data_IF_259582468102
#
_entry.id   IF_259582468102
#
_cell.length_a   1.000
_cell.length_b   1.000
_cell.length_c   1.000
_cell.angle_alpha   90.00
_cell.angle_beta   90.00
_cell.angle_gamma   90.00
#
_symmetry.space_group_name_H-M   'P 1'
#
loop_
_entity.id
_entity.type
_entity.pdbx_description
1 polymer ?
#
# COMPACT_ATOMS: atom_id res chain seq x y z
N UNK A 1 -13.20 -9.48 5.45
CA UNK A 1 -13.51 -8.69 3.78
C UNK A 1 -13.28 -9.47 2.52
N UNK A 2 -14.38 -9.74 2.23
CA UNK A 2 -14.04 -11.11 0.57
C UNK A 2 -13.97 -10.10 -0.46
N UNK A 3 -12.84 -10.12 -1.07
CA UNK A 3 -12.59 -9.24 -1.80
C UNK A 3 -12.40 -9.86 -3.02
N UNK A 4 -13.27 -9.88 -4.41
CA UNK A 4 -13.43 -10.88 -5.80
C UNK A 4 -12.91 -9.38 -6.98
N UNK A 5 -11.95 -9.38 -7.75
CA UNK A 5 -12.19 -8.51 -8.56
C UNK A 5 -11.62 -9.34 -10.18
N UNK A 6 -12.47 -8.73 -11.08
CA UNK A 6 -12.35 -9.18 -12.38
C UNK A 6 -12.45 -8.60 -13.31
N UNK A 7 -11.82 -8.56 -14.02
CA UNK A 7 -11.46 -7.25 -15.28
C UNK A 7 -11.54 -7.63 -16.38
N UNK A 8 -12.53 -7.40 -17.96
CA UNK A 8 -12.31 -8.11 -18.91
C UNK A 8 -12.13 -6.96 -19.84
N UNK A 9 -11.08 -7.23 -20.82
CA UNK A 9 -10.92 -6.67 -21.90
C UNK A 9 -9.70 -6.84 -22.54
N UNK A 10 -9.15 -6.62 -24.00
CA UNK A 10 -7.08 -6.86 -24.49
C UNK A 10 -6.78 -6.26 -23.53
N UNK A 11 -6.66 -5.11 -22.74
CA UNK A 11 -6.05 -4.66 -21.94
C UNK A 11 -6.24 -5.07 -20.33
N UNK A 12 -6.20 -6.04 -19.97
CA UNK A 12 -6.60 -6.85 -18.92
C UNK A 12 -6.52 -6.32 -17.59
N UNK A 13 -5.04 -5.63 -17.52
CA UNK A 13 -4.69 -5.11 -16.18
C UNK A 13 -4.77 -4.11 -15.65
N UNK A 14 -5.80 -3.22 -16.21
CA UNK A 14 -5.52 -1.71 -16.50
C UNK A 14 -7.31 -1.26 -15.46
N UNK A 15 -7.35 -0.58 -14.70
CA UNK A 15 -7.94 -0.28 -13.69
C UNK A 15 -9.33 0.03 -14.40
N UNK A 16 -10.73 -1.10 -14.46
CA UNK A 16 -11.70 -0.36 -14.86
C UNK A 16 -12.26 1.03 -15.03
N UNK A 17 -11.84 1.31 -13.27
CA UNK A 17 -12.06 2.91 -13.25
C UNK A 17 -11.62 4.09 -14.18
N UNK A 18 -10.90 3.86 -15.04
CA UNK A 18 -9.85 4.62 -15.07
C UNK A 18 -10.13 4.94 -16.98
N UNK A 19 -11.09 3.87 -17.60
CA UNK A 19 -12.23 3.66 -19.04
C UNK A 19 -13.54 4.16 -18.79
N UNK A 20 -13.68 4.31 -17.19
CA UNK A 20 -14.76 4.78 -17.24
C UNK A 20 -15.31 6.81 -16.78
N UNK A 21 -13.75 6.71 -16.12
CA UNK A 21 -13.50 8.02 -16.36
C UNK A 21 -13.36 8.95 -18.14
N UNK A 22 -12.73 8.44 -18.73
CA UNK A 22 -12.08 9.15 -20.12
C UNK A 22 -13.79 9.11 -21.00
N UNK A 23 -14.90 8.13 -20.23
CA UNK A 23 -16.15 8.24 -20.64
C UNK A 23 -17.44 8.80 -20.51
N UNK A 24 -16.99 9.59 -19.75
CA UNK A 24 -17.72 11.23 -19.19
C UNK A 24 -17.81 12.11 -19.74
N UNK A 25 -19.43 12.38 -20.16
CA UNK A 25 -19.62 13.72 -21.31
C UNK A 25 -19.13 14.61 -20.53
N UNK A 26 -19.24 15.65 -20.76
CA UNK A 26 -17.94 16.87 -20.60
C UNK A 26 -19.10 17.70 -19.90
N UNK A 27 -20.45 17.83 -20.05
CA UNK A 27 -21.32 18.70 -19.28
C UNK A 27 -21.54 18.07 -18.21
N UNK A 28 -21.34 16.90 -17.24
CA UNK A 28 -20.92 16.13 -15.97
C UNK A 28 -19.78 16.50 -15.19
N UNK A 29 -19.22 17.28 -15.99
CA UNK A 29 -17.51 17.24 -15.41
C UNK A 29 -17.38 19.00 -15.05
N UNK A 30 -17.21 18.99 -13.88
CA UNK A 30 -17.04 20.33 -12.98
C UNK A 30 -15.40 20.71 -12.20
N UNK A 31 -14.42 20.01 -13.35
CA UNK A 31 -13.15 20.13 -12.88
C UNK A 31 -12.58 21.28 -12.58
N UNK A 32 -12.84 21.71 -13.67
CA UNK A 32 -12.41 23.31 -14.00
C UNK A 32 -12.83 24.28 -13.08
N UNK A 33 -14.20 24.73 -12.70
CA UNK A 33 -14.88 24.93 -11.78
C UNK A 33 -13.93 25.18 -10.40
N UNK A 34 -13.34 24.05 -10.22
CA UNK A 34 -12.80 23.56 -8.79
C UNK A 34 -11.27 23.81 -9.06
N UNK A 35 -11.07 24.64 -10.05
CA UNK A 35 -9.42 24.51 -10.84
C UNK A 35 -8.27 23.32 -10.14
N UNK A 36 -9.38 21.89 -10.59
CA UNK A 36 -8.52 21.02 -10.60
C UNK A 36 -8.32 20.27 -12.34
N UNK A 37 -7.21 19.30 -12.31
CA UNK A 37 -7.28 18.77 -13.55
C UNK A 37 -8.39 17.46 -13.92
N UNK A 38 -8.56 17.17 -15.36
CA UNK A 38 -8.95 16.06 -15.44
C UNK A 38 -9.17 15.03 -14.61
N UNK A 39 -10.62 14.48 -14.05
CA UNK A 39 -10.61 12.92 -13.33
C UNK A 39 -10.09 12.03 -13.84
N UNK A 40 -9.90 11.60 -15.11
CA UNK A 40 -9.15 10.64 -15.96
C UNK A 40 -7.29 11.02 -15.42
N UNK A 41 -7.02 12.32 -15.70
CA UNK A 41 -5.64 12.92 -15.66
C UNK A 41 -5.09 12.64 -14.25
N UNK A 42 -5.82 13.06 -13.28
CA UNK A 42 -5.70 12.97 -11.74
C UNK A 42 -5.72 11.58 -11.57
N UNK A 43 -6.31 10.99 -12.10
CA UNK A 43 -6.42 9.05 -11.59
C UNK A 43 -5.19 7.81 -12.30
N UNK A 44 -5.37 8.72 -13.40
CA UNK A 44 -3.86 8.11 -14.61
C UNK A 44 -2.48 8.33 -13.62
N UNK A 45 -2.52 9.76 -13.39
CA UNK A 45 -1.10 10.15 -12.92
C UNK A 45 -0.88 9.74 -11.32
N UNK A 46 -1.74 9.33 -10.81
CA UNK A 46 -1.40 8.90 -9.46
C UNK A 46 -1.50 7.21 -9.70
N UNK A 47 -1.95 6.73 -10.76
CA UNK A 47 -1.45 4.82 -10.88
C UNK A 47 -0.25 4.99 -11.48
N UNK A 48 0.37 6.09 -12.31
CA UNK A 48 1.71 6.20 -12.97
C UNK A 48 2.37 6.09 -11.88
N UNK A 49 2.25 6.93 -10.99
CA UNK A 49 3.28 6.86 -9.35
C UNK A 49 3.40 6.00 -8.82
N UNK A 50 2.69 4.99 -8.31
CA UNK A 50 2.34 3.62 -7.87
C UNK A 50 3.37 2.45 -8.55
N UNK A 51 2.74 2.33 -9.71
CA UNK A 51 3.29 1.38 -10.50
C UNK A 51 4.99 1.76 -10.83
N UNK A 52 5.06 2.99 -11.08
CA UNK A 52 6.61 3.45 -10.70
C UNK A 52 7.68 3.08 -9.79
N UNK A 53 6.60 3.60 -9.02
CA UNK A 53 7.33 3.07 -7.77
C UNK A 53 7.24 1.72 -7.12
N UNK A 54 6.45 0.77 -7.36
CA UNK A 54 6.56 -0.78 -7.41
C UNK A 54 7.21 -1.26 -8.15
N UNK A 55 7.61 -0.93 -9.65
CA UNK A 55 8.72 -1.72 -10.92
C UNK A 55 9.84 -1.19 -10.08
N UNK A 56 10.02 0.06 -9.50
CA UNK A 56 11.52 0.30 -9.04
C UNK A 56 11.76 -0.33 -7.85
N UNK A 57 10.73 -0.52 -6.98
CA UNK A 57 11.29 -1.29 -5.05
C UNK A 57 11.13 -3.06 -5.97
N UNK A 58 10.34 -3.06 -7.10
CA UNK A 58 10.86 -5.09 -7.35
C UNK A 58 12.14 -4.86 -7.47
N UNK A 59 12.32 -4.32 -8.46
CA UNK A 59 13.77 -3.86 -9.31
C UNK A 59 15.21 -4.24 -8.83
N UNK A 60 14.40 -3.15 -7.36
CA UNK A 60 15.24 -3.22 -6.40
C UNK A 60 15.78 -4.50 -5.44
N UNK A 61 14.63 -4.84 -4.74
CA UNK A 61 14.39 -6.24 -4.54
C UNK A 61 15.07 -8.05 -5.23
N UNK A 62 14.96 -7.73 -6.88
CA UNK A 62 15.36 -8.64 -7.47
C UNK A 62 16.64 -8.77 -7.83
N UNK A 63 17.49 -7.57 -7.50
CA UNK A 63 18.75 -7.35 -7.30
C UNK A 63 19.22 -7.47 -6.30
N UNK A 64 19.05 -7.67 -4.84
CA UNK A 64 19.23 -7.67 -4.02
C UNK A 64 19.23 -9.35 -3.49
N UNK A 65 18.03 -10.20 -4.15
CA UNK A 65 17.75 -11.66 -4.13
C UNK A 65 19.15 -12.49 -4.93
N UNK A 66 19.25 -11.75 -6.15
CA UNK A 66 20.27 -12.55 -7.32
C UNK A 66 21.90 -12.33 -6.24
N UNK A 67 21.92 -11.01 -5.42
CA UNK A 67 23.21 -10.82 -4.46
C UNK A 67 23.15 -11.68 -2.69
N UNK A 68 21.69 -12.02 -2.91
CA UNK A 68 21.76 -12.28 -1.21
C UNK A 68 22.62 -13.56 -0.50
N UNK A 69 23.26 -14.67 -2.00
CA UNK A 69 24.49 -15.47 -0.85
C UNK A 69 25.19 -15.24 -0.49
N UNK A 70 25.64 -13.80 -0.70
CA UNK A 70 26.87 -13.17 0.06
C UNK A 70 26.79 -12.71 1.46
N UNK A 71 27.71 -13.31 1.97
CA UNK A 71 27.68 -12.73 3.88
C UNK A 71 27.51 -11.45 4.18
N UNK A 72 27.85 -10.59 3.59
CA UNK A 72 27.60 -9.40 3.99
C UNK A 72 26.61 -7.87 3.10
N UNK A 73 26.00 -8.82 2.37
CA UNK A 73 24.80 -7.74 1.72
C UNK A 73 23.98 -6.89 2.11
N UNK A 74 23.57 -5.84 2.42
CA UNK A 74 23.06 -4.77 2.83
C UNK A 74 22.12 -4.68 2.00
N UNK A 75 21.18 -4.09 2.49
CA UNK A 75 19.48 -3.91 1.31
C UNK A 75 20.21 -2.50 1.35
N UNK A 76 19.71 -2.44 -0.40
CA UNK A 76 20.20 -0.79 -1.07
C UNK A 76 19.22 0.09 0.19
N UNK A 77 19.83 1.44 0.37
CA UNK A 77 18.68 2.39 0.72
C UNK A 77 17.83 2.49 -0.08
N UNK A 78 18.00 2.52 -1.39
CA UNK A 78 17.18 2.88 -2.68
C UNK A 78 15.51 2.00 -2.55
N UNK A 79 15.82 0.46 -1.70
CA UNK A 79 14.75 -0.07 -1.26
C UNK A 79 13.86 0.92 -0.15
N UNK A 80 14.87 0.82 0.71
CA UNK A 80 13.72 2.06 1.73
C UNK A 80 13.26 3.05 1.03
N UNK A 81 14.10 3.84 0.85
CA UNK A 81 13.19 5.38 -0.18
C UNK A 81 12.48 4.44 -0.79
N UNK A 82 12.08 3.87 -1.78
CA UNK A 82 11.09 3.15 -2.76
C UNK A 82 9.97 2.62 -1.71
N UNK A 83 10.03 2.36 -0.65
CA UNK A 83 9.17 1.67 0.24
C UNK A 83 8.42 3.21 1.07
N UNK A 84 9.08 3.86 1.55
CA UNK A 84 8.63 4.91 1.86
C UNK A 84 7.74 6.03 0.79
N UNK A 85 8.11 6.10 -0.54
CA UNK A 85 7.39 6.65 -1.61
C UNK A 85 6.56 6.08 -2.12
N UNK A 86 6.69 4.99 -1.95
CA UNK A 86 5.35 3.72 -2.07
C UNK A 86 3.80 4.28 -1.36
N UNK A 87 4.37 3.98 -0.08
CA UNK A 87 3.40 4.36 1.23
C UNK A 87 2.50 5.78 0.66
N UNK A 88 3.61 6.78 0.92
CA UNK A 88 3.10 8.17 0.61
C UNK A 88 2.20 8.41 -0.75
N UNK A 89 2.56 7.45 -1.78
CA UNK A 89 2.21 7.47 -3.29
C UNK A 89 0.34 7.06 -3.06
N UNK A 90 0.59 5.77 -2.37
CA UNK A 90 -1.35 5.26 -1.64
C UNK A 90 -1.80 6.39 -1.01
N UNK A 91 -1.43 6.93 0.04
CA UNK A 91 -2.04 8.05 0.66
C UNK A 91 -2.47 9.09 -0.22
N UNK A 92 -1.71 9.69 -1.21
CA UNK A 92 -2.17 10.49 -2.16
C UNK A 92 -3.29 10.32 -3.39
N UNK A 93 -2.93 8.90 -3.36
CA UNK A 93 -4.01 8.03 -4.37
C UNK A 93 -5.47 8.45 -3.64
N UNK A 94 -5.60 8.41 -2.26
CA UNK A 94 -6.69 8.23 -1.71
C UNK A 94 -7.47 9.49 -1.39
N UNK A 95 -6.60 10.40 -1.43
CA UNK A 95 -7.23 11.56 -1.74
C UNK A 95 -7.13 11.79 -2.79
N UNK A 96 -6.98 11.75 -3.98
CA UNK A 96 -6.87 11.81 -5.28
C UNK A 96 -8.28 11.14 -6.13
N UNK A 97 -8.93 10.08 -5.40
CA UNK A 97 -10.15 9.53 -5.03
C UNK A 97 -11.22 9.95 -4.65
N UNK A 98 -11.22 11.24 -3.79
CA UNK A 98 -11.64 12.40 -3.82
C UNK A 98 -11.86 13.53 -4.60
N UNK A 99 -10.69 14.10 -4.77
CA UNK A 99 -10.56 15.20 -5.95
C UNK A 99 -11.39 14.76 -7.16
N UNK A 100 -11.51 13.36 -7.81
CA UNK A 100 -12.27 12.70 -8.94
C UNK A 100 -13.58 12.56 -8.71
N UNK A 101 -13.91 12.30 -7.51
CA UNK A 101 -15.83 12.59 -7.01
C UNK A 101 -16.40 13.92 -6.69
N UNK A 102 -15.07 14.93 -6.68
CA UNK A 102 -15.15 16.45 -6.23
C UNK A 102 -15.18 16.77 -8.27
N UNK A 103 -14.72 16.96 -8.79
CA UNK A 103 -14.48 17.10 -10.21
C UNK A 103 -16.17 16.67 -11.13
N UNK A 104 -16.86 15.62 -10.32
CA UNK A 104 -18.21 15.02 -11.13
C UNK A 104 -19.39 15.70 -10.38
N UNK A 105 -19.07 16.86 -9.16
CA UNK A 105 -19.82 17.31 -8.07
C UNK A 105 -20.15 18.50 -9.13
N UNK A 106 -21.64 19.00 -8.73
CA UNK A 106 -22.11 20.61 -9.56
C UNK A 106 -21.35 21.77 -8.23
N UNK A 107 -20.80 22.33 -8.69
CA UNK A 107 -20.28 23.52 -7.31
C UNK A 107 -21.22 23.94 -7.04
N UNK A 108 -21.25 23.72 -4.77
CA UNK A 108 -22.25 24.71 -4.30
C UNK A 108 -21.74 26.14 -4.24
N UNK A 109 -22.56 27.28 -3.41
CA UNK A 109 -22.09 28.27 -3.08
C UNK A 109 -21.14 28.22 -1.69
N UNK A 110 -20.63 27.18 -1.45
CA UNK A 110 -19.77 26.98 -0.20
C UNK A 110 -18.36 26.81 -0.84
N UNK A 111 -17.19 27.40 -0.24
CA UNK A 111 -15.93 27.44 -0.62
C UNK A 111 -15.21 26.85 0.57
N UNK A 112 -15.15 25.69 0.43
CA UNK A 112 -13.87 24.75 1.23
C UNK A 112 -12.72 24.82 1.38
N UNK A 113 -12.27 25.32 2.24
CA UNK A 113 -10.80 25.46 2.23
C UNK A 113 -9.81 24.08 2.46
N UNK A 114 -9.97 22.81 2.78
CA UNK A 114 -9.67 21.88 2.51
C UNK A 114 -10.29 20.51 1.98
N UNK A 115 -10.11 19.80 1.11
CA UNK A 115 -10.71 18.34 0.79
C UNK A 115 -11.81 17.84 1.76
N UNK A 116 -10.79 17.64 2.85
CA UNK A 116 -11.47 16.87 4.24
C UNK A 116 -12.51 17.97 4.67
N UNK A 117 -12.56 19.07 4.81
CA UNK A 117 -13.89 19.82 4.70
C UNK A 117 -15.04 19.75 3.53
N UNK A 118 -14.47 19.49 2.47
CA UNK A 118 -15.50 19.55 1.16
C UNK A 118 -16.09 17.72 1.96
N UNK A 119 -15.55 17.03 1.82
CA UNK A 119 -16.27 15.52 2.46
C UNK A 119 -16.70 15.63 3.49
N UNK A 120 -16.45 16.34 4.74
CA UNK A 120 -17.60 16.12 5.72
C UNK A 120 -18.83 17.19 5.40
N UNK A 121 -18.43 18.11 4.36
CA UNK A 121 -19.84 19.28 4.79
C UNK A 121 -20.50 19.37 3.59
N UNK A 122 -19.58 19.01 2.55
CA UNK A 122 -20.95 19.27 1.26
C UNK A 122 -21.79 18.02 1.05
N UNK A 123 -22.11 17.00 1.98
CA UNK A 123 -22.76 16.10 1.99
C UNK A 123 -22.90 15.21 0.75
N UNK A 124 -22.20 15.54 0.10
CA UNK A 124 -22.19 13.97 -1.49
C UNK A 124 -22.42 12.86 -0.90
N UNK A 125 -23.44 12.47 -0.88
CA UNK A 125 -23.91 10.89 -0.57
C UNK A 125 -22.62 10.13 -0.91
N UNK A 126 -22.42 9.93 -2.44
CA UNK A 126 -21.48 9.08 -3.46
C UNK A 126 -19.58 9.30 -2.26
N UNK A 127 -19.73 10.51 -2.19
CA UNK A 127 -17.95 10.96 -1.31
C UNK A 127 -18.05 10.38 -0.42
N UNK A 128 -19.20 10.52 0.89
CA UNK A 128 -19.81 9.72 2.24
C UNK A 128 -19.43 8.15 2.27
N UNK A 129 -19.97 7.89 1.34
CA UNK A 129 -20.38 6.46 1.22
C UNK A 129 -18.72 5.64 0.93
N UNK A 130 -18.33 6.67 -0.12
CA UNK A 130 -16.92 5.92 -0.42
C UNK A 130 -16.38 5.99 0.78
N UNK A 131 -15.97 6.94 1.19
CA UNK A 131 -15.05 7.25 2.54
C UNK A 131 -15.48 6.02 3.60
N UNK A 132 -16.25 5.80 3.92
CA UNK A 132 -17.09 5.00 4.37
C UNK A 132 -16.78 3.32 4.16
N UNK A 133 -16.42 3.02 2.77
CA UNK A 133 -16.34 1.68 2.34
C UNK A 133 -14.92 1.20 2.00
N UNK A 134 -14.23 2.52 2.34
CA UNK A 134 -12.88 2.59 2.19
C UNK A 134 -11.69 3.01 3.33
N UNK A 135 -12.83 3.51 4.71
CA UNK A 135 -11.84 3.95 5.80
C UNK A 135 -10.90 2.83 6.38
N UNK A 136 -11.25 1.66 6.37
CA UNK A 136 -9.90 0.65 6.79
C UNK A 136 -9.05 0.43 6.07
N UNK A 137 -9.48 0.66 4.60
CA UNK A 137 -7.62 1.02 3.72
C UNK A 137 -7.32 1.43 3.97
N UNK A 138 -7.68 2.66 4.14
CA UNK A 138 -7.29 4.36 4.30
C UNK A 138 -5.86 4.36 5.69
N UNK A 139 -6.39 3.76 6.57
CA UNK A 139 -5.97 3.22 8.13
C UNK A 139 -4.78 2.36 7.72
N UNK A 140 -4.62 1.33 6.96
CA UNK A 140 -3.76 0.69 6.73
C UNK A 140 -2.62 0.90 6.69
N UNK A 141 -2.74 2.36 6.20
CA UNK A 141 -1.54 2.89 5.50
C UNK A 141 -1.23 4.30 6.13
N UNK A 142 -2.23 5.10 6.87
CA UNK A 142 -2.13 6.04 7.53
C UNK A 142 -1.22 5.92 8.72
N UNK A 143 -1.23 5.13 9.68
CA UNK A 143 -0.19 5.22 10.78
C UNK A 143 1.09 5.21 10.11
N UNK A 144 1.40 4.12 9.78
CA UNK A 144 3.03 4.05 9.12
C UNK A 144 3.33 5.51 8.89
N UNK A 145 2.24 6.05 7.72
CA UNK A 145 2.53 7.16 6.98
C UNK A 145 2.79 8.62 7.62
N UNK A 146 2.11 8.65 8.79
CA UNK A 146 2.32 9.84 9.55
C UNK A 146 3.62 9.38 10.94
N UNK A 147 3.72 8.57 11.13
CA UNK A 147 4.89 8.07 11.47
C UNK A 147 6.29 8.44 10.12
N UNK A 148 6.57 8.22 9.57
CA UNK A 148 6.93 8.76 8.50
C UNK A 148 7.32 10.00 7.89
N UNK A 149 6.06 10.82 8.03
CA UNK A 149 5.66 12.21 7.46
C UNK A 149 6.20 13.31 8.89
N UNK A 150 6.08 12.73 10.31
CA UNK A 150 6.07 13.51 11.26
C UNK A 150 6.75 13.56 12.60
N UNK A 151 7.11 12.13 12.27
CA UNK A 151 7.94 11.58 13.22
C UNK A 151 9.67 11.60 12.93
N UNK A 152 10.27 11.33 13.89
CA UNK A 152 11.73 11.66 14.02
C UNK A 152 12.02 9.54 14.03
N UNK A 153 11.05 9.29 12.74
CA UNK A 153 11.42 7.62 12.48
C UNK A 153 12.02 7.34 11.67
N UNK A 154 12.22 6.57 11.65
CA UNK A 154 13.09 5.98 10.01
C UNK A 154 13.02 4.28 10.03
N UNK A 155 12.77 4.11 8.42
CA UNK A 155 12.57 3.16 7.33
C UNK A 155 13.64 2.11 8.10
N UNK A 156 13.88 1.53 8.67
CA UNK A 156 14.96 -0.28 8.95
C UNK A 156 14.52 -1.19 8.00
N UNK A 157 15.45 -2.09 7.33
CA UNK A 157 15.53 -2.87 7.13
C UNK A 157 15.35 -4.44 7.79
N UNK A 158 15.17 -5.10 7.44
CA UNK A 158 15.36 -6.39 8.26
C UNK A 158 15.46 -7.73 7.77
N UNK A 159 16.07 -8.56 7.49
CA UNK A 159 16.61 -9.70 6.57
C UNK A 159 15.78 -10.93 7.43
N UNK A 160 14.89 -11.86 6.93
CA UNK A 160 14.70 -13.08 7.54
C UNK A 160 15.01 -14.12 6.59
N UNK A 161 15.81 -15.63 7.02
CA UNK A 161 16.19 -16.38 6.54
C UNK A 161 15.62 -17.63 6.54
N UNK A 162 15.16 -18.33 5.68
CA UNK A 162 14.71 -20.03 6.08
C UNK A 162 15.45 -20.74 5.06
N UNK A 163 15.81 -21.67 5.49
CA UNK A 163 17.29 -22.61 4.96
C UNK A 163 17.83 -21.71 3.84
N UNK A 164 18.04 -21.75 2.43
CA UNK A 164 18.22 -21.45 1.26
C UNK A 164 17.29 -19.90 1.02
N UNK A 165 16.53 -19.41 1.59
CA UNK A 165 15.27 -18.66 1.07
C UNK A 165 15.50 -17.24 1.74
N UNK A 166 16.04 -16.44 1.61
CA UNK A 166 16.19 -14.85 2.05
C UNK A 166 14.43 -14.36 1.70
N UNK A 167 14.15 -13.85 2.98
CA UNK A 167 12.59 -12.67 3.04
C UNK A 167 12.99 -11.04 3.38
N UNK A 168 12.60 -10.44 2.39
CA UNK A 168 13.33 -9.48 3.05
C UNK A 168 12.01 -8.66 3.33
N UNK A 169 12.10 -7.54 4.74
CA UNK A 169 11.36 -7.04 4.87
C UNK A 169 11.76 -5.77 5.71
N UNK A 170 11.04 -4.34 6.28
CA UNK A 170 11.20 -3.76 6.53
C UNK A 170 10.43 -2.90 7.87
N UNK A 171 10.88 -2.34 9.13
CA UNK A 171 10.17 -2.08 10.08
C UNK A 171 10.39 -0.41 10.66
N UNK A 172 9.65 0.23 11.07
CA UNK A 172 9.62 1.71 11.59
C UNK A 172 10.33 2.17 12.82
N UNK A 173 11.76 2.34 12.82
CA UNK A 173 12.45 2.61 13.94
C UNK A 173 11.84 4.28 14.90
N UNK A 174 11.36 3.85 16.00
CA UNK A 174 11.24 5.32 16.58
C UNK A 174 12.01 5.09 18.40
N UNK A 175 11.26 6.31 18.92
CA UNK A 175 12.10 5.66 20.03
C UNK A 175 10.57 5.76 20.92
N UNK A 176 10.74 4.68 21.91
CA UNK A 176 9.74 4.60 22.85
C UNK A 176 9.53 5.37 24.05
N UNK A 177 8.71 5.40 24.89
CA UNK A 177 8.86 6.24 26.00
C UNK A 177 9.73 6.05 27.28
N UNK A 178 10.57 5.13 27.38
CA UNK A 178 11.43 4.57 28.08
C UNK A 178 13.15 5.59 27.44
N UNK A 179 12.93 5.57 26.28
CA UNK A 179 13.99 6.51 25.42
C UNK A 179 14.57 5.36 24.67
N UNK A 180 14.50 3.95 24.54
CA UNK A 180 14.84 2.78 23.96
C UNK A 180 14.21 3.29 22.49
N UNK A 181 15.19 3.07 21.45
CA UNK A 181 15.10 2.62 19.95
C UNK A 181 14.57 1.24 19.70
N UNK A 182 13.81 1.57 18.56
CA UNK A 182 13.51 0.12 18.50
C UNK A 182 11.73 0.51 17.64
N UNK A 183 11.06 -0.81 17.02
CA UNK A 183 9.76 -0.57 16.23
C UNK A 183 8.75 0.01 17.00
N UNK A 184 8.15 1.02 16.29
CA UNK A 184 6.93 1.90 17.27
C UNK A 184 5.63 0.69 17.24
N UNK A 185 5.52 0.38 18.49
CA UNK A 185 4.18 -1.04 18.53
C UNK A 185 2.98 -0.50 18.33
N UNK A 186 2.57 0.90 17.94
CA UNK A 186 1.42 1.16 16.96
C UNK A 186 1.12 0.12 15.83
N UNK A 187 2.47 0.25 15.36
CA UNK A 187 2.02 -0.43 13.90
C UNK A 187 3.07 -1.75 13.84
N UNK A 188 3.52 -2.01 14.59
CA UNK A 188 4.05 -3.38 14.82
C UNK A 188 3.70 -3.79 16.31
N UNK A 189 2.39 -4.69 16.21
CA UNK A 189 1.85 -5.38 16.92
C UNK A 189 2.97 -6.42 17.54
N UNK A 190 2.57 -6.83 18.94
CA UNK A 190 3.58 -7.67 19.46
C UNK A 190 2.51 -9.13 18.96
N UNK A 191 3.99 -10.20 18.88
CA UNK A 191 3.19 -11.52 18.27
C UNK A 191 4.30 -12.29 19.44
N UNK A 192 3.65 -13.06 20.08
CA UNK A 192 4.48 -13.43 21.46
C UNK A 192 5.11 -13.10 22.15
N UNK A 193 4.80 -11.85 22.16
CA UNK A 193 5.61 -10.91 23.03
C UNK A 193 6.95 -10.02 22.59
N UNK A 194 6.72 -10.48 21.10
CA UNK A 194 8.13 -9.65 21.02
C UNK A 194 7.20 -8.64 19.74
N UNK A 195 7.93 -7.72 19.42
CA UNK A 195 7.42 -6.50 17.92
C UNK A 195 7.70 -7.39 16.97
N UNK A 196 7.20 -6.59 16.23
CA UNK A 196 7.07 -7.69 14.75
C UNK A 196 7.59 -6.47 13.94
N UNK A 197 7.95 -6.97 12.41
CA UNK A 197 8.25 -6.17 11.19
C UNK A 197 7.15 -6.51 9.87
N UNK A 198 7.22 -6.18 8.55
CA UNK A 198 6.75 -6.53 7.67
C UNK A 198 7.41 -6.85 6.52
N UNK A 199 7.04 -7.95 5.68
CA UNK A 199 8.13 -8.82 5.61
C UNK A 199 7.28 -7.96 3.67
N UNK A 200 8.42 -7.62 2.95
CA UNK A 200 7.66 -7.47 1.29
C UNK A 200 6.68 -8.47 0.72
N UNK A 201 7.32 -10.03 0.86
CA UNK A 201 6.44 -10.54 0.17
C UNK A 201 4.55 -10.89 0.44
N UNK A 202 4.84 -10.63 1.53
CA UNK A 202 2.93 -10.10 2.30
C UNK A 202 2.73 -8.95 2.01
N UNK A 203 3.78 -7.73 2.32
CA UNK A 203 2.86 -6.67 2.23
C UNK A 203 2.96 -6.22 0.71
N UNK A 204 3.29 -6.13 -0.57
CA UNK A 204 3.33 -5.77 -1.86
C UNK A 204 2.17 -6.54 -1.72
N UNK A 205 2.21 -7.63 -1.92
CA UNK A 205 0.38 -8.42 -2.27
C UNK A 205 -0.40 -7.65 -1.42
N UNK A 206 -0.59 -7.42 -0.31
CA UNK A 206 -1.59 -6.79 0.31
C UNK A 206 -2.10 -5.88 -0.32
N UNK A 207 -0.51 -4.80 -0.44
CA UNK A 207 -1.13 -3.32 -0.70
C UNK A 207 -1.61 -3.90 -2.67
N UNK A 208 -1.44 -4.50 -3.57
CA UNK A 208 -2.09 -4.06 -4.40
C UNK A 208 -3.44 -4.69 -4.46
N UNK A 209 -3.48 -5.32 -3.20
CA UNK A 209 -5.33 -5.63 -3.33
C UNK A 209 -6.16 -4.67 -3.02
N UNK A 210 -5.46 -3.77 -1.87
CA UNK A 210 -6.12 -2.47 -1.48
C UNK A 210 -6.25 -1.82 -2.38
N UNK A 211 -5.20 -1.72 -3.46
CA UNK A 211 -4.97 -0.57 -4.36
C UNK A 211 -6.57 -0.95 -5.39
N UNK A 212 -6.91 -2.03 -5.81
CA UNK A 212 -7.43 -2.84 -6.96
C UNK A 212 -9.18 -2.05 -6.68
N UNK A 213 -9.16 -2.97 -4.49
CA UNK A 213 -10.24 -2.76 -4.04
C UNK A 213 -10.64 -0.89 -4.01
N UNK A 214 -9.74 0.12 -3.82
CA UNK A 214 -10.15 1.04 -3.76
C UNK A 214 -10.98 1.80 -5.25
N UNK A 215 -10.49 1.15 -6.15
CA UNK A 215 -10.55 1.64 -7.60
C UNK A 215 -11.89 1.01 -7.78
N UNK A 216 -12.06 -0.17 -7.56
CA UNK A 216 -13.69 -0.41 -7.79
C UNK A 216 -14.51 0.12 -6.54
N UNK A 217 -14.24 0.50 -5.69
CA UNK A 217 -15.00 1.16 -4.86
C UNK A 217 -15.58 2.73 -5.92
N UNK A 218 -14.58 2.79 -5.79
CA UNK A 218 -14.69 4.30 -6.24
C UNK A 218 -15.23 4.33 -7.86
N UNK A 219 -15.46 2.96 -8.50
CA UNK A 219 -16.08 2.90 -9.75
C UNK A 219 -17.64 2.63 -9.36
N UNK A 220 -17.72 1.96 -8.10
CA UNK A 220 -19.28 1.65 -7.87
C UNK A 220 -19.48 2.90 -7.51
N UNK A 221 -19.03 3.95 -6.86
CA UNK A 221 -19.90 5.25 -6.15
C UNK A 221 -19.91 6.47 -7.77
N UNK A 222 -18.56 6.28 -8.04
CA UNK A 222 -19.20 7.00 -9.57
C UNK A 222 -20.21 6.48 -10.46
N UNK A 223 -20.56 5.54 -10.55
CA UNK A 223 -22.04 4.77 -10.91
C UNK A 223 -23.03 5.21 -10.26
N UNK A 224 -22.84 4.96 -9.16
CA UNK A 224 -24.10 5.70 -8.34
C UNK A 224 -24.06 6.70 -8.15
N UNK A 225 -23.13 8.13 -8.25
CA UNK A 225 -23.30 9.20 -8.45
C UNK A 225 -24.08 9.67 -9.71
N UNK A 226 -23.72 8.99 -11.02
CA UNK A 226 -24.04 9.49 -12.16
C UNK A 226 -25.66 8.95 -12.69
N UNK A 227 -26.14 7.92 -11.78
CA UNK A 227 -27.58 7.31 -11.66
C UNK A 227 -28.11 8.25 -11.06
N UNK A 228 -27.91 8.61 -9.69
CA UNK A 228 -28.83 9.42 -8.81
C UNK A 228 -28.68 10.92 -9.19
N UNK A 229 -27.89 11.32 -9.70
CA UNK A 229 -27.43 12.65 -9.74
C UNK A 229 -27.99 13.56 -11.31
N UNK A 230 -27.75 12.85 -11.74
CA UNK A 230 -28.13 13.00 -13.25
C UNK A 230 -28.86 12.15 -14.43
N UNK A 231 -29.33 11.20 -13.78
CA UNK A 231 -29.96 9.95 -14.90
C UNK A 231 -29.65 9.73 -15.10
N UNK A 232 -28.52 9.42 -15.60
CA UNK A 232 -27.77 8.50 -16.75
C UNK A 232 -26.65 7.84 -16.18
N UNK A 233 -26.58 6.98 -17.64
CA UNK A 233 -25.72 5.06 -17.34
C UNK A 233 -25.00 5.51 -18.49
N UNK A 234 -23.57 5.88 -18.25
CA UNK A 234 -22.55 5.62 -19.32
C UNK A 234 -22.36 4.19 -19.78
N UNK A 235 -22.58 4.27 -20.66
CA UNK A 235 -22.30 3.03 -21.63
C UNK A 235 -21.36 3.02 -22.43
N UNK A 236 -20.28 1.77 -22.43
CA UNK A 236 -18.74 1.07 -22.55
C UNK A 236 -18.76 1.40 -24.30
N UNK A 237 -18.70 2.78 -24.54
CA UNK A 237 -18.77 3.35 -26.01
C UNK A 237 -16.89 2.93 -27.28
N UNK A 238 -16.20 2.99 -26.33
CA UNK A 238 -15.19 3.31 -27.02
C UNK A 238 -13.72 1.89 -26.57
N UNK A 239 -13.36 1.42 -27.25
CA UNK A 239 -11.82 0.68 -26.92
C UNK A 239 -10.65 2.11 -26.83
N UNK A 240 -10.12 2.14 -25.56
CA UNK A 240 -9.05 3.10 -25.60
C UNK A 240 -7.58 2.09 -25.33
N UNK A 241 -6.86 2.17 -26.12
CA UNK A 241 -5.62 1.50 -26.01
C UNK A 241 -4.79 2.23 -25.14
N UNK A 242 -4.65 1.64 -23.76
CA UNK A 242 -4.07 2.32 -22.49
C UNK A 242 -2.95 1.43 -22.52
N UNK A 243 -1.30 1.93 -22.59
CA UNK A 243 -0.15 1.25 -21.90
C UNK A 243 -0.16 0.59 -20.67
N UNK A 244 -1.13 -0.90 -20.62
CA UNK A 244 -0.58 -1.13 -19.09
C UNK A 244 0.75 -1.90 -19.23
N UNK A 245 1.70 -1.59 -20.18
CA UNK A 245 2.94 -2.44 -20.25
C UNK A 245 3.52 -2.12 -18.24
N UNK A 246 3.59 -1.13 -17.52
CA UNK A 246 4.10 -0.99 -16.45
C UNK A 246 3.79 -2.01 -15.50
N UNK A 247 1.96 -2.01 -15.65
CA UNK A 247 1.13 -2.29 -14.27
C UNK A 247 1.48 -3.99 -14.58
N UNK A 248 1.36 -4.72 -16.04
CA UNK A 248 1.72 -6.11 -16.32
C UNK A 248 2.64 -6.36 -15.52
N UNK A 249 4.03 -5.53 -15.91
CA UNK A 249 5.63 -6.05 -14.77
C UNK A 249 5.26 -6.16 -13.61
N UNK A 250 4.50 -5.05 -12.93
CA UNK A 250 4.75 -4.98 -11.61
C UNK A 250 3.44 -6.55 -10.86
N UNK A 251 2.48 -6.45 -11.56
CA UNK A 251 1.27 -7.67 -11.50
C UNK A 251 2.22 -9.32 -11.17
N UNK A 252 3.04 -8.97 -12.36
CA UNK A 252 3.93 -10.32 -12.95
C UNK A 252 4.88 -10.89 -11.90
N UNK A 253 5.69 -9.79 -11.66
CA UNK A 253 6.97 -9.87 -10.48
C UNK A 253 6.14 -9.75 -8.88
N UNK A 254 5.08 -9.53 -8.42
CA UNK A 254 4.07 -9.43 -7.50
C UNK A 254 3.34 -11.29 -7.28
N UNK A 255 3.23 -11.38 -8.49
CA UNK A 255 2.48 -13.03 -8.66
C UNK A 255 3.71 -13.80 -8.14
N UNK A 256 5.27 -13.54 -8.65
CA UNK A 256 5.87 -14.49 -8.31
C UNK A 256 6.81 -14.64 -7.30
N UNK A 257 6.39 -13.79 -6.29
CA UNK A 257 7.26 -13.27 -4.90
C UNK A 257 7.01 -14.41 -4.39
N UNK A 258 7.76 -14.85 -3.50
CA UNK A 258 8.05 -15.92 -2.51
C UNK A 258 6.59 -16.15 -1.54
N UNK A 259 6.06 -17.48 -1.09
CA UNK A 259 4.98 -17.44 -0.58
C UNK A 259 5.52 -17.99 0.93
N UNK A 260 6.56 -17.33 1.49
CA UNK A 260 6.86 -17.14 2.39
C UNK A 260 7.52 -15.92 3.46
N UNK A 261 6.41 -16.08 4.54
CA UNK A 261 6.33 -14.05 5.37
C UNK A 261 7.02 -14.25 6.64
N UNK A 262 6.76 -13.41 7.41
CA UNK A 262 7.68 -13.63 8.38
C UNK A 262 6.53 -13.97 9.63
N UNK A 263 7.13 -14.35 10.65
CA UNK A 263 5.85 -15.37 11.49
C UNK A 263 4.55 -15.02 12.36
N UNK A 264 3.98 -13.77 12.00
CA UNK A 264 3.22 -12.82 12.69
C UNK A 264 2.49 -13.03 11.33
N UNK A 265 2.89 -13.16 9.86
CA UNK A 265 1.69 -13.12 8.93
C UNK A 265 1.28 -14.21 8.25
N UNK A 266 2.33 -15.33 9.07
CA UNK A 266 1.65 -16.88 8.45
C UNK A 266 0.42 -17.07 8.53
N UNK A 267 -0.39 -16.20 9.77
CA UNK A 267 -1.98 -16.98 9.70
C UNK A 267 -2.71 -15.93 9.31
N UNK A 268 -2.25 -14.42 8.97
CA UNK A 268 -3.06 -13.76 8.31
C UNK A 268 -3.58 -14.22 7.06
N UNK A 269 -4.66 -13.71 6.75
CA UNK A 269 -5.23 -13.90 5.06
C UNK A 269 -4.28 -13.01 4.42
N UNK A 270 -3.86 -13.86 2.66
CA UNK A 270 -3.14 -13.38 1.99
C UNK A 270 -4.12 -12.76 1.22
N UNK A 271 -3.32 -12.08 0.34
CA UNK A 271 -3.63 -12.19 -0.98
C UNK A 271 -3.70 -12.93 -2.58
N UNK A 272 -4.79 -13.76 -3.00
CA UNK A 272 -3.86 -14.21 -4.13
C UNK A 272 -4.40 -13.55 -5.56
N UNK A 273 -3.05 -13.27 -6.39
CA UNK A 273 -3.57 -12.51 -7.77
C UNK A 273 -2.98 -13.80 -8.92
N UNK A 274 -4.15 -13.84 -9.95
CA UNK A 274 -3.69 -14.57 -10.95
C UNK A 274 -4.14 -13.86 -12.00
N UNK A 275 -3.05 -13.66 -13.05
CA UNK A 275 -3.44 -13.19 -14.33
C UNK A 275 -3.65 -14.04 -15.31
N UNK A 276 -4.88 -14.42 -16.18
CA UNK A 276 -4.89 -15.20 -17.34
C UNK A 276 -4.99 -14.37 -18.92
N UNK A 277 -5.08 -14.90 -20.12
CA UNK A 277 -5.00 -14.28 -20.92
C UNK A 277 -6.23 -13.19 -21.37
N UNK A 278 -7.64 -13.50 -20.33
CA UNK A 278 -8.73 -12.72 -20.36
C UNK A 278 -9.41 -12.45 -18.73
N UNK A 279 -8.31 -12.28 -18.09
CA UNK A 279 -8.79 -11.98 -16.81
C UNK A 279 -7.78 -11.55 -15.70
N UNK A 280 -7.20 -10.53 -15.12
CA UNK A 280 -7.01 -10.16 -14.05
C UNK A 280 -7.93 -10.65 -12.46
N UNK A 281 -7.99 -11.74 -11.65
CA UNK A 281 -8.15 -12.06 -10.52
C UNK A 281 -7.21 -11.50 -9.17
N UNK A 282 -8.16 -10.89 -8.68
CA UNK A 282 -7.52 -10.66 -7.12
C UNK A 282 -8.57 -11.16 -6.34
N UNK A 283 -8.18 -11.72 -5.20
CA UNK A 283 -9.29 -12.70 -4.13
C UNK A 283 -8.40 -12.43 -2.92
N UNK A 284 -9.17 -12.01 -1.65
CA UNK A 284 -8.60 -11.64 -0.33
C UNK A 284 -10.05 -12.31 0.01
N UNK A 285 -10.07 -13.22 1.35
CA UNK A 285 -8.82 -14.07 1.26
C UNK A 285 -8.22 -14.76 0.51
N UNK A 286 -6.99 -14.71 0.01
CA UNK A 286 -6.66 -16.09 -0.93
C UNK A 286 -6.66 -17.23 -0.68
N UNK A 287 -6.81 -18.40 -1.26
CA UNK A 287 -6.20 -19.40 -0.81
C UNK A 287 -4.89 -19.99 -1.02
N UNK A 288 -3.94 -18.91 -1.36
CA UNK A 288 -2.44 -19.15 -0.83
C UNK A 288 -2.55 -19.56 0.63
N UNK A 289 -1.66 -20.17 0.86
CA UNK A 289 -1.34 -20.66 2.75
C UNK A 289 -0.01 -20.13 2.52
N UNK A 290 0.50 -20.06 3.23
CA UNK A 290 2.24 -18.97 3.63
C UNK A 290 3.07 -21.16 4.17
N UNK A 291 3.82 -21.25 3.96
CA UNK A 291 4.23 -22.38 3.90
C UNK A 291 4.52 -23.02 4.94
N UNK A 292 3.77 -22.03 6.24
CA UNK A 292 4.00 -22.71 7.46
C UNK A 292 4.78 -21.44 8.25
N UNK A 293 5.37 -22.04 9.85
CA UNK A 293 6.16 -20.95 10.69
C UNK A 293 7.96 -21.37 10.39
N UNK A 294 8.64 -21.18 9.79
CA UNK A 294 9.75 -21.45 9.36
C UNK A 294 10.65 -20.86 10.47
N UNK A 295 11.62 -21.99 11.12
CA UNK A 295 12.44 -21.12 11.82
C UNK A 295 12.94 -20.17 11.46
N UNK A 296 12.85 -19.27 11.41
CA UNK A 296 13.37 -17.84 11.03
C UNK A 296 14.94 -17.33 11.44
N UNK A 297 15.85 -16.71 10.71
CA UNK A 297 16.98 -16.35 11.69
C UNK A 297 17.29 -14.98 11.00
N UNK A 298 16.63 -14.17 11.92
CA UNK A 298 16.58 -12.68 11.20
C UNK A 298 17.91 -12.07 11.42
N UNK A 299 18.11 -10.93 10.30
CA UNK A 299 19.41 -9.98 10.65
C UNK A 299 18.86 -8.65 9.93
N UNK A 300 19.51 -8.18 11.36
CA UNK A 300 19.49 -6.41 10.45
C UNK A 300 20.53 -6.00 11.54
N UNK A 301 20.55 -4.36 10.61
CA UNK A 301 21.56 -3.42 10.65
C UNK A 301 20.88 -2.43 11.79
N UNK A 302 21.97 -2.07 12.51
CA UNK A 302 21.42 -0.81 13.48
C UNK A 302 22.46 0.15 13.91
N UNK A 303 22.07 1.35 14.03
CA UNK A 303 23.33 2.28 14.13
C UNK A 303 23.05 2.72 15.62
N UNK A 304 24.10 2.75 16.51
CA UNK A 304 23.64 3.11 17.77
C UNK A 304 24.03 4.42 17.85
N UNK A 305 23.13 5.49 17.92
CA UNK A 305 23.47 7.14 18.39
C UNK A 305 23.81 7.21 19.84
N UNK A 306 24.56 8.03 20.56
CA UNK A 306 25.60 8.49 21.19
C UNK A 306 24.49 8.41 22.88
N UNK A 307 23.31 9.15 22.62
CA UNK A 307 22.37 9.93 23.23
C UNK A 307 21.55 8.84 23.71
N UNK A 308 21.02 6.89 23.13
CA UNK A 308 20.34 6.19 23.78
C UNK A 308 20.95 5.03 24.33
N UNK A 309 19.95 4.73 25.24
CA UNK A 309 20.35 3.56 26.46
C UNK A 309 20.20 2.83 25.74
N UNK A 310 19.62 2.01 24.93
CA UNK A 310 18.87 1.07 24.90
C UNK A 310 18.44 0.49 23.32
N UNK A 311 17.81 -0.10 23.37
CA UNK A 311 17.85 -1.05 21.51
C UNK A 311 17.33 -2.26 21.66
N UNK A 312 15.68 -2.38 20.90
CA UNK A 312 14.94 -3.17 20.67
C UNK A 312 14.72 -4.11 19.62
N UNK A 313 14.92 -5.04 19.33
CA UNK A 313 14.91 -5.75 17.63
C UNK A 313 13.25 -6.56 17.11
N UNK A 314 13.00 -6.42 16.07
CA UNK A 314 11.89 -7.17 15.94
C UNK A 314 12.10 -8.70 15.97
N UNK A 315 11.27 -8.99 16.68
CA UNK A 315 11.34 -10.69 16.98
C UNK A 315 12.81 -11.52 18.05
N UNK A 316 12.86 -10.52 18.93
CA UNK A 316 13.98 -10.72 19.67
C UNK A 316 13.33 -10.90 20.90
N UNK A 317 13.84 -11.36 22.07
CA UNK A 317 13.00 -11.25 23.21
C UNK A 317 14.65 -10.54 23.82
N UNK A 318 13.62 -9.71 24.57
CA UNK A 318 14.44 -8.33 25.27
C UNK A 318 14.92 -8.86 27.12
N UNK A 319 13.94 -10.09 27.06
CA UNK A 319 14.14 -10.11 28.74
C UNK A 319 15.37 -10.81 29.16
N UNK A 320 15.83 -10.84 27.68
CA UNK A 320 17.57 -12.43 28.30
C UNK A 320 18.74 -11.06 28.25
N UNK A 321 18.62 -9.75 27.77
CA UNK A 321 19.60 -9.52 27.31
C UNK A 321 19.83 -8.13 28.57
N UNK A 322 18.49 -8.00 29.60
CA UNK A 322 18.66 -7.05 30.44
C UNK A 322 19.45 -7.50 31.48
N UNK A 323 20.12 -8.91 31.98
CA UNK A 323 20.64 -9.39 32.70
C UNK A 323 22.02 -9.36 32.59
N UNK A 324 22.99 -9.12 31.60
CA UNK A 324 24.56 -8.80 31.03
C UNK A 324 24.51 -7.53 31.47
N UNK A 325 23.97 -6.40 31.64
CA UNK A 325 24.43 -5.10 32.41
C UNK A 325 24.50 -4.99 34.11
N UNK A 326 24.25 -6.26 34.70
CA UNK A 326 24.50 -6.31 36.00
C UNK A 326 26.21 -6.35 36.48
N UNK A 327 26.94 -6.52 35.79
CA UNK A 327 28.23 -6.75 36.10
C UNK A 327 29.11 -5.68 35.53
N UNK A 328 29.47 -4.67 35.70
CA UNK A 328 30.64 -4.14 35.88
C UNK A 328 30.71 -2.83 36.78
N UNK A 329 30.72 -3.35 38.02
CA UNK A 329 31.16 -2.16 38.83
C UNK A 329 32.85 -1.72 39.48
#
# INVERSE_FOLDING_TARGET
MKVKIKTEAKNYTFPEVILYLDQIPSQYLFYSEYSLRHPFDILNHSLGKIFGTYKRLLNSLTSFHKNAHQLNYRIPDEVLQATSDLLLNFNSLYDDCFWVLKSICKPDNIQYKTLSEWVINAKVKSAVEFRSDTVLHSCHWKDQINLIKHGNTRLRYIVGRYSDIVVPGYYIEGVDADGSIGPIESVHPKFLGKTTAFSYNYQLRHNIMLLFDILEKLLKHLRRHFKSSYNHKLIKNREIELNANDINIVLSNIIHLPKIFFPDEVEKNTTDIYVTDKELNISYPGKLRSLGYPSMQFTFMFQVEKFHRSFHMPYLDDSKYQQSNQTVV
#
